data_IF_701935243452
#
_entry.id   IF_701935243452
#
_cell.length_a   1.000
_cell.length_b   1.000
_cell.length_c   1.000
_cell.angle_alpha   90.00
_cell.angle_beta   90.00
_cell.angle_gamma   90.00
#
_symmetry.space_group_name_H-M   'P 1'
#
loop_
_entity.id
_entity.type
_entity.pdbx_description
1 polymer ?
#
# COMPACT_ATOMS: atom_id res chain seq x y z
N UNK A 1 -5.29 -0.60 -1.30
CA UNK A 1 -5.02 -0.95 -3.01
C UNK A 1 -3.95 -0.55 -3.45
N UNK A 2 -2.85 0.55 -3.13
CA UNK A 2 -1.71 0.54 -4.16
C UNK A 2 -0.67 -0.24 -3.28
N UNK A 3 -0.73 -0.62 -2.36
CA UNK A 3 0.40 -1.65 -1.91
C UNK A 3 0.01 -2.98 -2.50
N UNK A 4 -1.09 -3.10 -2.32
CA UNK A 4 -1.50 -4.60 -2.77
C UNK A 4 -1.24 -4.80 -4.07
N UNK A 5 -1.21 -3.90 -4.95
CA UNK A 5 -0.82 -3.59 -6.43
C UNK A 5 0.69 -3.76 -6.61
N UNK A 6 1.14 -3.15 -5.53
CA UNK A 6 3.03 -2.89 -5.95
C UNK A 6 3.24 -4.49 -5.07
N UNK A 7 2.45 -5.08 -4.44
CA UNK A 7 3.06 -6.36 -3.92
C UNK A 7 2.27 -7.23 -5.12
N UNK A 8 1.26 -7.67 -5.98
CA UNK A 8 0.79 -8.34 -6.70
C UNK A 8 1.79 -8.07 -8.20
N UNK A 9 2.06 -6.65 -8.65
CA UNK A 9 3.04 -6.74 -9.69
C UNK A 9 4.56 -6.79 -9.36
N UNK A 10 5.18 -7.23 -8.03
CA UNK A 10 6.37 -7.99 -7.96
C UNK A 10 7.25 -6.53 -7.35
N UNK A 11 6.34 -5.54 -7.41
CA UNK A 11 7.54 -4.28 -7.81
C UNK A 11 8.25 -3.30 -6.11
N UNK A 12 7.08 -4.07 -5.15
CA UNK A 12 7.59 -4.17 -4.16
C UNK A 12 6.86 -5.12 -2.94
N UNK A 13 7.42 -5.14 -1.39
CA UNK A 13 6.68 -6.32 -0.88
C UNK A 13 6.40 -5.29 0.19
N UNK A 14 5.96 -3.50 0.13
CA UNK A 14 5.32 -2.84 0.86
C UNK A 14 5.61 -2.94 1.93
N UNK A 15 6.42 -3.32 2.70
CA UNK A 15 6.62 -3.75 4.19
C UNK A 15 6.86 -1.99 5.08
N UNK A 16 6.35 -1.92 5.87
CA UNK A 16 6.69 -0.41 6.42
C UNK A 16 7.96 -0.68 7.53
N UNK A 17 7.78 -1.43 8.09
CA UNK A 17 9.02 -1.83 9.02
C UNK A 17 10.09 -2.15 8.59
N UNK A 18 10.62 -2.62 7.52
CA UNK A 18 11.73 -2.67 6.66
C UNK A 18 11.68 -1.47 5.68
N UNK A 19 10.94 -0.20 5.73
CA UNK A 19 10.70 0.77 4.84
C UNK A 19 11.05 0.55 3.19
N UNK A 20 10.50 -0.53 3.08
CA UNK A 20 9.80 -0.34 1.74
C UNK A 20 8.58 -0.15 0.91
N UNK A 21 7.70 1.22 2.33
CA UNK A 21 6.49 1.62 2.30
C UNK A 21 6.87 2.71 3.50
N UNK A 22 6.14 4.05 2.95
CA UNK A 22 6.17 5.03 4.21
C UNK A 22 4.41 5.36 3.99
N UNK A 23 4.25 5.65 5.07
CA UNK A 23 2.82 6.39 5.54
C UNK A 23 2.46 7.19 6.11
N UNK A 24 2.20 8.48 5.73
CA UNK A 24 1.78 10.02 6.22
C UNK A 24 0.46 10.18 5.88
N UNK A 25 -0.31 10.58 7.72
CA UNK A 25 -1.64 9.89 7.79
C UNK A 25 -2.36 11.85 7.97
N UNK A 26 -3.33 12.00 7.22
CA UNK A 26 -3.96 13.56 7.30
C UNK A 26 -5.08 13.22 8.17
N UNK A 27 -5.00 13.49 9.01
CA UNK A 27 -6.87 14.05 9.66
C UNK A 27 -7.08 15.11 10.53
N UNK A 28 -8.45 14.72 9.74
CA UNK A 28 -9.00 16.59 10.19
C UNK A 28 -10.84 15.55 10.57
N UNK A 29 -11.24 16.83 11.85
CA UNK A 29 -12.74 16.57 12.18
C UNK A 29 -13.26 17.68 12.00
N UNK A 30 -14.72 17.19 11.50
CA UNK A 30 -15.81 18.15 11.15
C UNK A 30 -17.38 17.71 12.26
N UNK A 31 -17.93 18.94 12.13
CA UNK A 31 -19.48 18.52 12.94
C UNK A 31 -20.20 17.85 12.09
N UNK A 32 -21.32 16.55 12.51
CA UNK A 32 -22.09 15.94 11.20
C UNK A 32 -22.50 16.78 10.65
N UNK A 33 -23.02 16.67 9.41
CA UNK A 33 -23.53 17.12 8.22
C UNK A 33 -22.83 18.52 7.81
N UNK A 34 -21.56 18.82 8.30
CA UNK A 34 -20.84 20.17 7.87
C UNK A 34 -20.36 19.96 6.67
N UNK A 35 -20.40 20.61 5.35
CA UNK A 35 -19.47 20.21 4.22
C UNK A 35 -18.25 20.59 4.31
N UNK A 36 -18.22 21.87 4.96
CA UNK A 36 -16.64 21.94 5.35
C UNK A 36 -15.52 21.29 6.40
N UNK A 37 -14.53 20.55 5.90
CA UNK A 37 -13.55 20.18 6.46
C UNK A 37 -13.04 21.05 7.69
N UNK A 38 -12.77 20.26 8.54
CA UNK A 38 -11.91 21.10 9.67
C UNK A 38 -10.33 20.94 9.51
N UNK A 39 -9.31 21.88 10.20
CA UNK A 39 -8.20 21.87 10.02
C UNK A 39 -7.20 20.80 10.08
N UNK A 40 -6.93 20.62 8.71
CA UNK A 40 -5.89 19.25 8.78
C UNK A 40 -4.55 19.31 9.77
N UNK A 41 -4.28 18.32 10.32
CA UNK A 41 -3.03 17.88 11.16
C UNK A 41 -2.94 16.59 10.49
N UNK A 42 -1.14 16.82 9.84
CA UNK A 42 -0.24 15.07 9.19
C UNK A 42 0.29 14.71 10.27
N UNK A 43 -0.15 13.93 10.40
CA UNK A 43 0.79 12.64 11.43
C UNK A 43 2.17 11.81 10.72
N UNK A 44 3.39 12.09 10.99
CA UNK A 44 4.54 11.35 10.33
C UNK A 44 4.86 9.85 11.46
N UNK A 45 6.30 9.10 10.63
CA UNK A 45 6.70 8.23 11.62
C UNK A 45 5.79 7.02 12.14
N UNK A 46 4.94 6.81 10.86
CA UNK A 46 4.37 5.19 11.43
C UNK A 46 5.26 4.26 10.76
N UNK A 47 5.57 3.73 11.60
CA UNK A 47 6.44 2.23 11.28
C UNK A 47 5.65 1.24 11.19
N UNK A 48 4.06 0.80 11.45
CA UNK A 48 2.90 -0.25 11.04
C UNK A 48 1.65 0.59 10.67
N UNK A 49 0.82 -0.66 10.29
CA UNK A 49 -0.39 -0.41 10.25
C UNK A 49 -0.95 -0.27 11.36
N UNK A 50 -0.62 -0.81 12.83
CA UNK A 50 -1.53 -0.75 13.35
C UNK A 50 -0.67 0.89 14.39
N UNK A 51 0.02 1.27 13.81
CA UNK A 51 0.74 2.58 14.81
C UNK A 51 -0.22 3.41 13.76
N UNK A 52 -0.08 3.60 12.28
CA UNK A 52 -1.59 4.33 11.44
C UNK A 52 -3.04 4.47 12.10
N UNK A 53 -3.28 3.38 12.87
CA UNK A 53 -4.75 3.27 13.62
C UNK A 53 -4.94 3.44 14.97
N UNK A 54 -3.53 3.53 15.32
CA UNK A 54 -3.84 3.94 17.29
C UNK A 54 -3.72 5.28 16.82
N UNK A 55 -2.42 5.93 15.90
CA UNK A 55 -2.21 7.14 15.84
C UNK A 55 -3.49 8.45 15.24
N UNK A 56 -4.63 7.55 14.28
CA UNK A 56 -5.48 8.34 14.11
C UNK A 56 -6.95 8.09 15.26
N UNK A 57 -6.84 7.00 15.84
CA UNK A 57 -7.77 7.27 17.04
C UNK A 57 -7.51 7.98 18.24
N UNK A 58 -6.32 8.29 18.65
CA UNK A 58 -5.73 9.32 19.76
C UNK A 58 -5.80 10.94 18.85
N UNK A 59 -5.39 10.96 17.80
CA UNK A 59 -5.57 12.15 17.01
C UNK A 59 -6.83 13.19 17.31
N UNK A 60 -7.75 11.76 16.20
CA UNK A 60 -9.27 12.63 16.41
C UNK A 60 -9.99 13.01 18.17
N UNK A 61 -9.50 11.51 19.15
CA UNK A 61 -9.92 12.23 19.91
C UNK A 61 -9.18 13.39 20.78
N UNK A 62 -7.96 14.11 20.61
CA UNK A 62 -7.62 14.88 21.20
C UNK A 62 -8.00 16.35 19.95
N UNK A 63 -8.62 16.13 18.92
CA UNK A 63 -9.04 17.03 18.10
C UNK A 63 -10.48 17.34 18.63
N UNK A 64 -11.17 16.73 18.98
CA UNK A 64 -12.17 16.74 19.18
C UNK A 64 -12.59 17.29 20.91
N UNK A 65 -11.37 16.67 21.95
CA UNK A 65 -11.43 17.32 23.16
C UNK A 65 -10.94 19.19 23.02
N UNK A 66 -9.95 19.08 21.95
CA UNK A 66 -9.89 21.01 21.99
C UNK A 66 -11.28 21.59 21.14
N UNK A 67 -11.97 20.94 20.45
CA UNK A 67 -13.34 21.46 19.60
C UNK A 67 -13.95 21.86 20.94
N UNK A 68 -14.47 20.67 21.76
CA UNK A 68 -15.32 20.94 22.69
C UNK A 68 -14.62 21.92 24.02
N UNK A 69 -13.55 22.09 23.91
CA UNK A 69 -12.88 22.73 25.38
C UNK A 69 -13.35 24.47 24.56
N UNK A 70 -13.65 24.76 23.35
CA UNK A 70 -13.76 25.78 22.48
C UNK A 70 -12.37 26.21 21.99
N UNK A 71 -11.16 25.71 22.33
CA UNK A 71 -9.80 25.20 20.73
C UNK A 71 -9.94 25.96 19.95
N UNK A 72 -8.88 25.59 19.14
CA UNK A 72 -8.71 25.85 17.80
C UNK A 72 -7.39 25.00 17.44
N UNK A 73 -8.15 23.58 16.47
CA UNK A 73 -6.84 22.50 15.86
C UNK A 73 -6.46 23.38 15.31
N UNK A 74 -4.58 23.63 15.02
CA UNK A 74 -3.70 24.36 14.54
C UNK A 74 -3.51 23.34 13.46
N UNK A 75 -2.93 24.05 12.33
CA UNK A 75 -2.11 23.27 11.05
C UNK A 75 -0.96 22.59 11.77
N UNK A 76 -0.53 22.14 11.77
CA UNK A 76 0.39 20.91 12.02
C UNK A 76 1.27 19.87 11.69
N UNK A 77 2.06 19.42 11.80
CA UNK A 77 3.07 18.29 11.48
C UNK A 77 3.55 17.36 13.24
N UNK A 78 2.93 16.31 13.25
CA UNK A 78 2.67 16.04 14.33
C UNK A 78 3.78 14.52 14.14
N UNK A 79 4.41 13.95 15.28
CA UNK A 79 4.88 12.40 14.89
C UNK A 79 4.46 11.62 16.30
N UNK A 80 3.99 10.59 15.31
CA UNK A 80 3.59 9.32 16.26
C UNK A 80 4.57 9.05 17.55
N UNK A 81 4.62 9.14 18.74
CA UNK A 81 5.53 8.52 19.96
C UNK A 81 4.50 6.99 20.06
N UNK A 82 5.41 5.89 20.08
CA UNK A 82 5.08 4.47 20.32
C UNK A 82 4.95 3.81 22.23
N UNK A 83 5.71 4.88 22.53
CA UNK A 83 5.96 4.94 24.42
C UNK A 83 4.87 5.41 25.10
N UNK A 84 4.77 6.80 24.36
CA UNK A 84 3.78 7.45 25.14
C UNK A 84 2.30 6.96 24.78
N UNK A 85 2.58 6.82 22.98
CA UNK A 85 1.00 6.25 22.42
C UNK A 85 0.65 7.55 22.11
N UNK A 86 0.94 8.58 21.74
CA UNK A 86 0.17 9.95 21.32
C UNK A 86 0.82 10.44 20.24
N UNK A 87 0.24 11.81 19.71
CA UNK A 87 0.81 12.15 18.85
C UNK A 87 1.61 13.41 19.51
N UNK A 88 2.99 13.56 19.28
CA UNK A 88 3.62 14.67 19.65
C UNK A 88 3.77 16.00 18.80
N UNK A 89 3.68 17.23 18.65
CA UNK A 89 4.47 18.07 17.95
C UNK A 89 5.53 18.22 16.95
N UNK A 90 5.50 18.43 16.20
CA UNK A 90 7.35 18.39 15.61
C UNK A 90 7.31 19.69 15.52
N UNK A 91 6.38 20.47 14.45
CA UNK A 91 6.54 21.54 13.94
C UNK A 91 5.36 22.30 13.55
N UNK A 92 4.80 24.10 13.80
CA UNK A 92 3.68 24.42 13.29
C UNK A 92 3.67 24.29 11.57
N UNK A 93 2.89 24.22 11.12
CA UNK A 93 3.33 24.60 9.29
C UNK A 93 2.34 26.04 9.10
N UNK A 94 3.30 26.82 8.94
CA UNK A 94 2.76 27.98 7.89
C UNK A 94 2.19 27.86 7.19
N UNK A 95 1.61 28.93 6.85
CA UNK A 95 0.62 28.86 4.98
C UNK A 95 1.49 27.78 4.34
N UNK A 96 0.42 27.19 3.39
CA UNK A 96 0.99 26.13 2.55
C UNK A 96 1.53 26.79 1.77
N UNK A 97 3.13 25.96 1.71
CA UNK A 97 4.08 26.45 0.63
C UNK A 97 3.57 25.73 -0.74
N UNK A 98 3.07 26.56 -1.73
CA UNK A 98 3.21 25.76 -3.15
C UNK A 98 4.51 25.96 -3.72
N UNK A 99 4.06 24.29 -3.92
CA UNK A 99 5.08 23.70 -4.61
C UNK A 99 4.78 23.68 -6.25
N UNK A 100 5.90 24.66 -6.75
CA UNK A 100 6.05 24.62 -7.70
C UNK A 100 6.66 23.85 -8.63
N UNK A 101 6.31 22.93 -9.29
CA UNK A 101 7.00 21.78 -9.90
C UNK A 101 7.70 22.02 -11.23
N UNK A 102 8.57 22.36 -11.31
CA UNK A 102 9.59 22.18 -12.80
C UNK A 102 10.52 21.40 -13.28
N UNK A 103 10.91 20.69 -13.88
CA UNK A 103 11.72 19.94 -14.07
C UNK A 103 12.96 20.05 -13.09
N UNK A 104 13.99 19.27 -12.72
CA UNK A 104 14.54 18.90 -11.88
C UNK A 104 15.92 19.27 -12.72
N UNK A 105 16.93 20.58 -12.53
CA UNK A 105 17.99 20.72 -13.62
C UNK A 105 18.93 20.42 -13.49
N UNK A 106 19.63 19.44 -12.80
CA UNK A 106 20.17 18.10 -12.37
C UNK A 106 20.08 17.04 -13.07
N UNK A 107 19.11 16.94 -13.38
CA UNK A 107 18.29 15.57 -13.85
C UNK A 107 18.11 15.74 -15.47
N UNK A 108 18.87 15.27 -16.42
CA UNK A 108 18.59 15.43 -18.01
C UNK A 108 17.29 14.82 -18.30
N UNK A 109 16.20 15.40 -19.07
CA UNK A 109 15.26 14.99 -19.53
C UNK A 109 15.40 12.97 -20.52
N UNK A 110 14.72 12.00 -19.84
CA UNK A 110 14.63 10.35 -19.85
C UNK A 110 13.76 10.64 -20.91
N UNK A 111 14.13 10.33 -22.31
CA UNK A 111 13.20 9.84 -23.57
C UNK A 111 13.54 8.50 -23.55
N UNK A 112 12.27 8.45 -23.76
CA UNK A 112 12.14 6.43 -23.32
C UNK A 112 12.31 6.01 -25.03
N UNK A 113 13.07 4.77 -25.32
CA UNK A 113 12.68 4.36 -26.84
C UNK A 113 12.03 3.73 -27.38
N UNK A 114 10.94 3.77 -27.96
CA UNK A 114 9.33 3.04 -28.17
C UNK A 114 10.00 1.35 -28.14
N UNK A 115 11.30 1.22 -28.97
CA UNK A 115 10.94 -0.30 -29.07
C UNK A 115 11.75 -0.95 -28.02
N UNK A 116 12.47 -0.13 -27.10
CA UNK A 116 12.89 -1.14 -25.84
C UNK A 116 11.64 -0.22 -24.70
N UNK A 117 10.47 -0.26 -24.77
CA UNK A 117 9.29 -0.38 -23.71
C UNK A 117 8.81 -1.28 -24.61
N UNK A 118 8.80 -1.75 -25.85
CA UNK A 118 8.14 -3.11 -26.02
C UNK A 118 8.54 -4.26 -25.79
N UNK A 119 10.18 -4.24 -26.19
CA UNK A 119 10.76 -5.24 -25.50
C UNK A 119 10.63 -5.26 -24.01
N UNK A 120 10.25 -3.97 -23.25
CA UNK A 120 9.96 -5.06 -22.07
C UNK A 120 8.96 -5.68 -21.88
N UNK A 121 7.74 -4.99 -22.38
CA UNK A 121 6.34 -4.84 -22.21
C UNK A 121 6.23 -6.52 -23.07
N UNK A 122 6.89 -7.04 -24.05
CA UNK A 122 7.34 -8.52 -24.27
C UNK A 122 7.58 -9.24 -23.10
N UNK A 123 8.41 -9.12 -22.18
CA UNK A 123 9.27 -9.57 -21.42
C UNK A 123 8.66 -10.24 -20.12
N UNK A 124 7.42 -9.19 -20.07
CA UNK A 124 6.25 -9.06 -19.02
C UNK A 124 5.96 -10.49 -18.41
N UNK A 125 6.07 -11.17 -17.53
CA UNK A 125 5.74 -12.33 -17.25
C UNK A 125 4.39 -12.55 -16.92
N UNK A 126 3.34 -13.57 -17.05
CA UNK A 126 2.42 -13.65 -16.52
C UNK A 126 1.95 -13.28 -14.99
N UNK A 127 0.62 -12.27 -15.71
CA UNK A 127 0.08 -11.44 -14.72
C UNK A 127 -0.36 -12.60 -13.11
N UNK A 128 -0.24 -12.13 -11.96
CA UNK A 128 -1.24 -13.25 -10.87
C UNK A 128 -3.00 -13.46 -11.29
N UNK A 129 -3.61 -12.05 -11.95
CA UNK A 129 -4.71 -12.17 -12.18
C UNK A 129 -5.00 -13.20 -13.51
N UNK A 130 -4.25 -12.76 -14.58
CA UNK A 130 -4.17 -13.80 -15.64
C UNK A 130 -4.18 -15.46 -15.26
N UNK A 131 -2.82 -15.47 -14.38
CA UNK A 131 -2.68 -16.72 -13.92
C UNK A 131 -3.85 -17.57 -13.40
N UNK A 132 -4.71 -16.48 -12.02
CA UNK A 132 -5.97 -17.06 -11.60
C UNK A 132 -6.66 -17.56 -12.88
N UNK A 133 -6.79 -16.28 -14.00
CA UNK A 133 -8.20 -17.09 -14.90
C UNK A 133 -7.69 -18.22 -15.54
N UNK A 134 -6.83 -18.48 -15.62
CA UNK A 134 -6.31 -20.00 -16.48
C UNK A 134 -5.79 -21.59 -15.32
N UNK A 135 -5.76 -21.43 -14.60
CA UNK A 135 -6.17 -22.04 -12.93
C UNK A 135 -7.21 -22.55 -12.99
N UNK A 136 -8.50 -21.67 -13.22
CA UNK A 136 -9.92 -21.56 -12.90
C UNK A 136 -10.20 -22.57 -14.34
N UNK A 137 -9.96 -21.91 -15.53
CA UNK A 137 -10.60 -22.27 -16.72
C UNK A 137 -10.45 -23.69 -17.12
N UNK A 138 -8.59 -23.30 -16.95
CA UNK A 138 -8.00 -24.72 -17.73
C UNK A 138 -8.17 -25.80 -16.48
N UNK A 139 -7.31 -25.41 -15.45
CA UNK A 139 -7.42 -26.74 -14.55
C UNK A 139 -8.34 -27.01 -13.69
N UNK A 140 -9.28 -26.41 -13.89
CA UNK A 140 -10.47 -26.62 -13.23
C UNK A 140 -10.50 -26.24 -11.39
N UNK A 141 -9.25 -25.60 -10.98
CA UNK A 141 -9.21 -24.80 -9.24
C UNK A 141 -9.92 -24.25 -9.39
N UNK A 142 -10.32 -24.47 -8.02
CA UNK A 142 -11.08 -23.69 -7.05
C UNK A 142 -10.83 -22.14 -7.20
N UNK A 143 -11.14 -21.31 -7.32
CA UNK A 143 -10.91 -19.96 -7.11
C UNK A 143 -10.42 -19.39 -5.85
N UNK A 144 -10.70 -19.92 -4.66
CA UNK A 144 -9.99 -19.76 -3.35
C UNK A 144 -8.48 -20.42 -3.41
N UNK A 145 -8.55 -21.47 -4.11
CA UNK A 145 -7.09 -22.26 -3.99
C UNK A 145 -5.91 -21.69 -5.58
N UNK A 146 -6.48 -21.27 -5.87
CA UNK A 146 -6.49 -20.38 -7.24
C UNK A 146 -5.75 -19.21 -6.71
N UNK A 147 -6.11 -18.29 -6.36
CA UNK A 147 -5.75 -17.00 -5.38
C UNK A 147 -4.83 -17.11 -3.99
N UNK A 148 -4.53 -18.42 -3.42
CA UNK A 148 -3.65 -18.32 -2.51
C UNK A 148 -2.34 -19.48 -3.05
N UNK A 149 -2.48 -19.68 -4.31
CA UNK A 149 -1.34 -20.53 -5.02
C UNK A 149 -0.50 -19.26 -6.27
N UNK A 150 -1.49 -18.10 -6.11
CA UNK A 150 -0.83 -17.01 -6.63
C UNK A 150 -0.26 -15.85 -5.84
N UNK A 151 -0.26 -16.07 -4.33
CA UNK A 151 0.06 -14.85 -3.48
C UNK A 151 1.61 -14.30 -3.81
N UNK A 152 2.61 -15.44 -3.88
CA UNK A 152 3.59 -15.55 -3.99
C UNK A 152 3.99 -16.01 -5.60
N UNK A 153 5.75 -15.40 -6.18
CA UNK A 153 5.97 -15.87 -7.27
C UNK A 153 6.60 -17.22 -7.40
N UNK A 154 6.98 -17.72 -5.95
CA UNK A 154 7.70 -18.94 -6.04
C UNK A 154 6.76 -20.35 -6.07
N UNK A 155 5.51 -19.52 -5.19
CA UNK A 155 4.20 -20.90 -4.86
C UNK A 155 3.47 -20.89 -6.70
N UNK A 156 3.89 -20.05 -7.60
CA UNK A 156 3.07 -20.07 -8.65
C UNK A 156 3.71 -20.24 -9.63
N UNK A 157 5.33 -20.30 -9.90
CA UNK A 157 6.19 -20.86 -10.53
C UNK A 157 6.19 -22.39 -10.41
N UNK A 158 6.24 -22.93 -8.86
CA UNK A 158 6.69 -24.15 -8.44
C UNK A 158 5.44 -24.99 -8.85
N UNK A 159 4.18 -24.58 -8.56
CA UNK A 159 2.99 -24.83 -8.83
C UNK A 159 2.78 -25.23 -10.96
N UNK A 160 3.03 -23.85 -11.53
CA UNK A 160 3.51 -24.13 -13.10
C UNK A 160 4.11 -25.24 -13.32
N UNK A 161 5.56 -25.22 -12.27
CA UNK A 161 6.11 -26.20 -13.19
C UNK A 161 5.69 -27.91 -12.90
N UNK A 162 5.22 -27.94 -11.81
CA UNK A 162 4.17 -29.09 -11.01
C UNK A 162 3.72 -29.85 -12.04
N UNK A 163 2.22 -28.48 -12.49
CA UNK A 163 1.28 -28.97 -13.91
C UNK A 163 1.95 -29.26 -14.55
N UNK A 164 3.19 -29.12 -15.28
CA UNK A 164 3.48 -29.68 -16.48
C UNK A 164 4.23 -31.06 -16.82
N UNK A 165 4.42 -31.34 -15.71
CA UNK A 165 4.43 -32.81 -15.63
C UNK A 165 3.37 -33.95 -15.02
N UNK A 166 2.23 -33.47 -15.03
CA UNK A 166 1.25 -34.12 -14.65
C UNK A 166 -0.55 -33.49 -14.84
N UNK A 167 -1.27 -34.24 -15.10
CA UNK A 167 -2.63 -33.72 -15.86
C UNK A 167 -3.77 -33.64 -14.19
N UNK A 168 -3.25 -34.36 -13.32
CA UNK A 168 -3.93 -34.08 -11.66
C UNK A 168 -3.80 -32.97 -11.32
N UNK A 169 -4.33 -31.69 -11.55
CA UNK A 169 -4.20 -30.40 -11.08
C UNK A 169 -4.72 -30.09 -9.48
N UNK A 170 -5.64 -30.70 -9.29
CA UNK A 170 -6.17 -30.58 -8.12
C UNK A 170 -5.54 -31.36 -6.84
N UNK A 171 -4.78 -32.52 -7.66
CA UNK A 171 -4.01 -33.34 -6.50
C UNK A 171 -2.81 -32.29 -6.28
N UNK A 172 -2.09 -31.63 -7.52
CA UNK A 172 -1.09 -31.29 -7.49
C UNK A 172 -1.25 -29.46 -6.62
N UNK A 173 -2.52 -28.92 -6.80
CA UNK A 173 -3.03 -27.69 -5.78
C UNK A 173 -2.87 -28.06 -4.41
N UNK A 174 -3.64 -29.18 -4.15
CA UNK A 174 -3.51 -30.11 -2.86
C UNK A 174 -2.32 -30.26 -1.91
N UNK A 175 -1.60 -30.44 -2.86
CA UNK A 175 0.11 -31.19 -2.39
C UNK A 175 0.77 -29.33 -1.79
N UNK A 176 0.90 -28.64 -2.68
CA UNK A 176 1.40 -27.33 -3.26
C UNK A 176 0.74 -26.68 -1.75
N UNK A 177 -0.77 -26.64 -1.66
CA UNK A 177 -1.11 -25.33 -0.58
C UNK A 177 -0.61 -26.05 1.24
N UNK A 178 -0.68 -27.47 1.02
CA UNK A 178 -0.36 -28.24 2.40
C UNK A 178 1.28 -27.74 2.34
N UNK A 179 2.54 -27.60 1.52
CA UNK A 179 3.73 -27.06 1.82
C UNK A 179 3.94 -25.54 1.97
N UNK A 180 2.75 -24.70 1.78
CA UNK A 180 2.62 -23.07 1.76
C UNK A 180 2.43 -22.74 3.48
#
# INVERSE_FOLDING_TARGET
>A
VGSEMCIRDRVSDAKMEEGSMRCDVNVSIRPYGSEKFGTRTEIKNLNSISNVQKAIEFEVARQEKVLISGGEVLQETRRYDEDSKETVVMRAKGDAVDYKYYPEPNILPIRLNHQWVEGIIERIPEMPESRVARYINEYKIPKTDALILVQTKEVSDFFDATVAYTKHYKIASNLSLIHI
#
